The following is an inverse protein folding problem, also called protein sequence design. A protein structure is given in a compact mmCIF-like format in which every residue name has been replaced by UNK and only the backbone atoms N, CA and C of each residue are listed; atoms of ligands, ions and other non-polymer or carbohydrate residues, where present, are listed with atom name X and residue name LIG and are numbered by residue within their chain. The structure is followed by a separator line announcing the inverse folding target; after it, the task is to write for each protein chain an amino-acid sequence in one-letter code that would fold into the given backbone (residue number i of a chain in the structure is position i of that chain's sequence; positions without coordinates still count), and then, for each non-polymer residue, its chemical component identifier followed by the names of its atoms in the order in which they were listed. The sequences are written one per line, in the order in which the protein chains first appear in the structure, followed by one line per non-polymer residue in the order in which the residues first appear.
data_IF_010981639657
#
_entry.id   IF_010981639657
#
_cell.length_a   1.000
_cell.length_b   1.000
_cell.length_c   1.000
_cell.angle_alpha   90.00
_cell.angle_beta   90.00
_cell.angle_gamma   90.00
#
_symmetry.space_group_name_H-M   'P 1'
#
loop_
_entity.id
_entity.type
_entity.pdbx_description
1 polymer ?
#
# COMPACT_ATOMS: atom_id res chain seq x y z
N UNK A 1 -17.11 -15.29 5.19
CA UNK A 1 -16.67 -14.14 5.19
C UNK A 1 -16.62 -13.69 3.65
N UNK A 2 -17.20 -12.72 3.58
CA UNK A 2 -17.67 -11.93 2.13
C UNK A 2 -16.50 -11.05 1.72
N UNK A 3 -15.19 -11.84 0.87
CA UNK A 3 -14.51 -10.87 0.66
C UNK A 3 -14.79 -9.44 -0.93
N UNK A 4 -15.60 -8.59 -0.17
CA UNK A 4 -15.96 -7.42 -1.37
C UNK A 4 -14.47 -6.69 -1.50
N UNK A 5 -13.76 -7.37 -2.54
CA UNK A 5 -12.20 -6.68 -2.65
C UNK A 5 -12.00 -4.84 -2.69
N UNK A 6 -13.17 -5.28 -3.43
CA UNK A 6 -13.16 -3.53 -3.76
C UNK A 6 -14.38 -2.41 -3.61
N UNK A 7 -14.69 -1.68 -2.87
CA UNK A 7 -15.77 -0.48 -2.45
C UNK A 7 -15.30 0.49 -3.59
N UNK A 8 -16.09 0.94 -4.17
CA UNK A 8 -15.81 2.81 -4.74
C UNK A 8 -16.04 3.43 -3.53
N UNK A 9 -14.94 3.42 -2.80
CA UNK A 9 -14.54 4.66 -1.82
C UNK A 9 -13.41 5.28 -2.39
N UNK A 10 -13.53 6.73 -2.57
CA UNK A 10 -12.48 7.80 -2.77
C UNK A 10 -11.20 7.33 -2.08
N UNK A 11 -11.69 6.91 -0.87
CA UNK A 11 -10.25 7.20 0.12
C UNK A 11 -9.73 5.57 -0.06
N UNK A 12 -10.23 4.77 -0.82
CA UNK A 12 -9.61 3.50 -1.09
C UNK A 12 -9.05 3.14 -2.38
N UNK A 13 -9.53 4.10 -3.19
CA UNK A 13 -8.47 4.42 -3.90
C UNK A 13 -7.20 4.91 -4.36
N UNK A 14 -7.29 5.80 -3.55
CA UNK A 14 -6.31 6.92 -2.84
C UNK A 14 -5.33 6.40 -2.13
N UNK A 15 -5.38 5.42 -1.23
CA UNK A 15 -4.86 4.40 -0.72
C UNK A 15 -3.88 3.70 -0.88
N UNK A 16 -4.82 2.83 -2.24
CA UNK A 16 -3.99 1.78 -2.90
C UNK A 16 -3.29 1.94 -4.36
N UNK A 17 -3.39 3.48 -4.80
CA UNK A 17 -2.73 4.15 -5.78
C UNK A 17 -1.62 4.53 -5.08
N UNK A 18 -1.47 5.21 -3.39
CA UNK A 18 -0.56 5.36 -2.79
C UNK A 18 0.54 4.41 -2.42
N UNK A 19 0.23 3.47 -1.99
CA UNK A 19 0.63 2.45 -1.82
C UNK A 19 1.17 1.59 -3.17
N UNK A 20 0.61 1.41 -4.50
CA UNK A 20 0.98 1.04 -5.64
C UNK A 20 2.13 1.95 -6.07
N UNK A 21 2.13 3.32 -5.80
CA UNK A 21 2.79 3.56 -6.35
C UNK A 21 4.35 4.30 -5.62
N UNK A 22 4.73 3.75 -3.90
CA UNK A 22 5.59 3.62 -3.39
C UNK A 22 5.73 2.15 -3.81
N UNK A 23 5.32 1.42 -4.05
CA UNK A 23 6.49 0.24 -4.87
C UNK A 23 6.93 0.37 -6.33
N UNK A 24 5.90 0.73 -6.75
CA UNK A 24 6.17 0.84 -8.66
C UNK A 24 7.73 1.99 -8.64
N UNK A 25 7.62 2.80 -7.54
CA UNK A 25 8.65 4.18 -7.86
C UNK A 25 9.92 3.68 -8.11
N UNK A 26 10.25 2.76 -6.86
CA UNK A 26 11.73 2.44 -6.49
C UNK A 26 11.98 1.37 -7.39
N UNK A 27 10.80 0.61 -7.77
CA UNK A 27 11.17 -0.39 -8.33
C UNK A 27 11.55 -0.27 -9.58
N UNK A 28 11.05 0.51 -10.37
CA UNK A 28 11.36 1.93 -11.68
C UNK A 28 12.47 2.35 -11.21
N UNK A 29 13.14 2.81 -10.60
CA UNK A 29 14.59 3.75 -9.79
C UNK A 29 15.89 2.55 -9.85
N UNK A 30 15.25 1.20 -9.50
CA UNK A 30 16.24 0.62 -9.13
C UNK A 30 16.50 -0.24 -10.50
N UNK A 31 15.55 -0.74 -11.01
CA UNK A 31 15.58 -1.20 -12.58
C UNK A 31 16.45 -0.57 -13.37
N UNK A 32 16.30 0.95 -13.54
CA UNK A 32 16.88 2.32 -13.95
C UNK A 32 17.92 2.28 -13.84
N UNK A 33 18.72 2.06 -12.65
CA UNK A 33 20.00 2.15 -12.28
C UNK A 33 20.55 0.64 -12.62
N UNK A 34 20.14 -0.43 -12.18
CA UNK A 34 20.86 -1.27 -13.12
C UNK A 34 21.15 -1.17 -14.28
N UNK A 35 19.67 -0.89 -14.81
CA UNK A 35 20.35 -0.82 -16.75
C UNK A 35 21.04 0.34 -16.91
N UNK A 36 21.46 1.34 -16.39
CA UNK A 36 22.54 2.53 -16.43
C UNK A 36 23.94 1.61 -16.12
N UNK A 37 24.07 1.28 -14.75
CA UNK A 37 25.30 0.56 -14.30
C UNK A 37 25.73 -0.38 -15.64
N UNK A 38 24.83 -1.20 -16.00
CA UNK A 38 25.21 -2.39 -17.08
C UNK A 38 25.35 -1.38 -18.69
N UNK A 39 24.74 -0.23 -18.87
CA UNK A 39 24.78 1.06 -19.87
C UNK A 39 26.55 1.22 -20.10
N UNK A 40 27.07 1.71 -18.28
CA UNK A 40 28.29 2.16 -18.16
C UNK A 40 29.30 1.30 -18.40
N UNK A 41 29.06 -0.22 -17.68
CA UNK A 41 30.20 -1.23 -17.75
C UNK A 41 30.14 -1.97 -19.29
N UNK A 42 29.28 -1.48 -19.97
CA UNK A 42 29.71 -1.85 -21.57
C UNK A 42 30.32 -0.68 -22.38
N UNK A 43 29.68 0.65 -22.30
CA UNK A 43 30.39 2.05 -22.58
C UNK A 43 31.85 1.56 -22.41
N UNK A 44 31.91 1.67 -21.27
CA UNK A 44 33.96 1.42 -20.24
C UNK A 44 34.38 0.43 -21.27
N UNK A 45 34.01 -0.38 -21.61
CA UNK A 45 34.39 -2.11 -22.09
C UNK A 45 34.61 -1.67 -23.38
N UNK A 46 34.10 -1.09 -24.36
CA UNK A 46 33.66 -0.21 -25.95
C UNK A 46 35.32 0.09 -26.09
N UNK A 47 36.39 0.60 -25.31
CA UNK A 47 37.93 0.99 -25.30
C UNK A 47 38.34 -0.38 -25.30
N UNK A 48 38.24 -1.43 -25.24
CA UNK A 48 39.09 -2.82 -24.69
C UNK A 48 38.34 -4.02 -25.57
N UNK A 49 39.70 -4.78 -26.14
CA UNK A 49 39.06 -5.84 -27.33
C UNK A 49 37.04 -6.64 -27.26
N UNK A 50 37.45 -7.11 -28.74
CA UNK A 50 35.28 -7.32 -29.22
C UNK A 50 35.61 -8.55 -28.19
N UNK A 51 36.31 -9.64 -27.51
CA UNK A 51 36.51 -10.58 -27.02
C UNK A 51 35.55 -10.71 -25.57
N UNK A 52 35.39 -9.17 -24.95
CA UNK A 52 34.66 -9.26 -23.66
C UNK A 52 33.86 -8.92 -24.42
N UNK A 53 32.78 -8.36 -24.95
CA UNK A 53 31.60 -7.86 -25.12
C UNK A 53 30.57 -8.73 -25.85
N UNK A 54 31.27 -9.80 -26.59
CA UNK A 54 30.53 -11.40 -26.92
C UNK A 54 30.21 -12.13 -25.47
N UNK A 55 30.63 -11.68 -24.43
CA UNK A 55 30.91 -12.42 -23.28
C UNK A 55 29.55 -11.97 -22.42
N UNK A 56 29.57 -11.00 -22.61
CA UNK A 56 28.63 -9.59 -21.95
C UNK A 56 26.93 -9.60 -21.99
N UNK A 57 26.88 -9.70 -23.57
CA UNK A 57 25.38 -10.01 -24.22
C UNK A 57 24.59 -11.24 -23.75
N UNK A 58 25.03 -12.16 -23.34
CA UNK A 58 24.26 -13.25 -22.90
C UNK A 58 23.78 -13.28 -21.14
N UNK A 59 24.87 -12.59 -20.46
CA UNK A 59 24.81 -12.20 -19.28
C UNK A 59 23.47 -11.27 -19.31
N UNK A 60 23.06 -10.05 -20.46
CA UNK A 60 22.36 -9.28 -20.21
C UNK A 60 20.83 -9.64 -20.67
N UNK A 61 20.77 -10.55 -21.66
CA UNK A 61 19.96 -11.40 -22.15
C UNK A 61 19.34 -12.15 -20.76
N UNK A 62 19.95 -12.72 -20.04
CA UNK A 62 19.67 -13.56 -19.13
C UNK A 62 19.43 -12.56 -17.54
N UNK A 63 20.01 -11.43 -17.24
CA UNK A 63 19.44 -10.56 -16.05
C UNK A 63 17.72 -10.18 -16.93
N UNK A 64 17.73 -9.79 -18.87
CA UNK A 64 16.45 -9.59 -18.79
C UNK A 64 15.26 -10.20 -18.95
N UNK A 65 15.26 -11.79 -19.46
CA UNK A 65 14.74 -12.45 -18.86
C UNK A 65 14.27 -12.82 -17.51
N UNK A 66 15.57 -13.32 -16.84
CA UNK A 66 14.63 -13.59 -15.70
C UNK A 66 13.94 -12.16 -14.49
N UNK A 67 14.31 -10.75 -15.43
CA UNK A 67 13.66 -9.78 -14.74
C UNK A 67 11.66 -9.79 -15.36
N UNK A 68 12.06 -10.19 -16.64
CA UNK A 68 10.75 -10.36 -17.11
C UNK A 68 9.74 -11.60 -16.43
N UNK A 69 10.12 -12.39 -16.14
CA UNK A 69 9.55 -13.70 -15.71
C UNK A 69 9.13 -13.28 -13.98
N UNK A 70 10.22 -12.39 -13.51
CA UNK A 70 9.93 -12.56 -12.04
C UNK A 70 9.30 -11.01 -11.54
N UNK A 71 9.41 -10.36 -12.24
CA UNK A 71 8.74 -8.88 -11.88
C UNK A 71 7.47 -9.05 -12.02
N UNK A 72 6.48 -9.67 -13.11
CA UNK A 72 4.74 -10.08 -12.81
C UNK A 72 4.22 -10.09 -11.57
N UNK A 73 4.73 -11.39 -11.32
CA UNK A 73 4.01 -12.15 -10.28
C UNK A 73 4.33 -11.66 -8.56
N UNK A 74 5.42 -10.97 -8.60
CA UNK A 74 5.75 -10.43 -7.45
C UNK A 74 4.73 -8.75 -7.68
N UNK A 75 4.75 -7.89 -8.59
CA UNK A 75 3.87 -7.15 -8.43
C UNK A 75 2.33 -7.32 -8.28
N UNK A 76 1.86 -8.84 -8.79
CA UNK A 76 0.52 -9.28 -8.34
C UNK A 76 0.54 -9.20 -7.18
N UNK A 77 1.54 -9.79 -6.32
CA UNK A 77 1.60 -10.20 -4.77
C UNK A 77 1.33 -9.40 -4.55
N UNK A 78 2.08 -8.36 -4.33
CA UNK A 78 2.07 -6.32 -3.79
C UNK A 78 0.86 -5.90 -4.23
N UNK A 79 0.27 -5.98 -5.35
CA UNK A 79 -1.03 -5.60 -5.41
C UNK A 79 -2.19 -6.04 -4.62
N UNK A 80 -2.22 -7.56 -4.58
CA UNK A 80 -3.14 -8.32 -3.45
C UNK A 80 -2.93 -7.74 -2.34
N UNK A 81 -1.66 -7.75 -1.78
CA UNK A 81 -1.49 -7.59 -0.48
C UNK A 81 -2.12 -5.82 0.07
N UNK A 82 -1.91 -4.96 -0.87
CA UNK A 82 -2.04 -3.57 -0.66
C UNK A 82 -3.83 -3.28 -0.98
N UNK A 83 -4.58 -4.08 -1.83
CA UNK A 83 -5.91 -4.53 -1.15
C UNK A 83 -6.40 -4.84 0.04
N UNK A 84 -5.24 -6.08 0.32
CA UNK A 84 -6.15 -6.55 1.62
C UNK A 84 -5.99 -5.64 2.52
N UNK A 85 -4.68 -4.86 2.52
CA UNK A 85 -4.08 -4.32 3.64
C UNK A 85 -5.28 -2.69 3.93
N UNK A 86 -5.68 -1.91 2.72
CA UNK A 86 -6.86 -0.86 2.68
C UNK A 86 -8.14 -1.06 2.91
N UNK A 87 -8.15 -2.20 2.56
CA UNK A 87 -9.81 -2.88 2.92
C UNK A 87 -10.06 -3.33 4.64
N UNK A 88 -8.75 -3.71 5.13
CA UNK A 88 -8.52 -3.62 6.38
C UNK A 88 -8.92 -2.38 7.43
N UNK A 89 -8.21 -1.06 6.84
CA UNK A 89 -8.43 -0.20 7.67
C UNK A 89 -9.44 0.70 7.26
N UNK A 90 -10.12 0.71 5.66
CA UNK A 90 -11.42 1.41 5.26
C UNK A 90 -12.62 0.93 6.34
N UNK A 91 -12.83 -0.40 6.46
CA UNK A 91 -13.92 -0.66 6.59
C UNK A 91 -14.58 -0.55 8.46
N UNK A 92 -13.44 -0.26 9.23
CA UNK A 92 -13.30 0.50 10.43
C UNK A 92 -13.43 1.69 10.05
N UNK A 93 -12.67 2.18 9.76
CA UNK A 93 -12.63 4.08 9.08
C UNK A 93 -14.27 4.04 8.76
N UNK A 94 -14.56 3.82 8.06
CA UNK A 94 -16.35 4.23 7.55
C UNK A 94 -16.91 4.19 8.61
N UNK A 95 -16.80 3.33 9.05
CA UNK A 95 -17.82 3.06 10.59
C UNK A 95 -17.70 4.06 11.40
N UNK A 96 -16.59 4.41 11.86
CA UNK A 96 -15.93 5.15 12.73
C UNK A 96 -16.71 6.96 12.77
N UNK A 97 -16.26 7.39 11.35
CA UNK A 97 -17.22 8.13 10.77
C UNK A 97 -18.75 8.64 10.89
N UNK A 98 -19.39 7.80 10.42
CA UNK A 98 -20.58 7.18 10.52
C UNK A 98 -21.27 7.26 12.01
N UNK A 99 -20.93 6.69 13.42
CA UNK A 99 -20.92 6.95 14.58
C UNK A 99 -20.34 8.07 14.95
N UNK A 100 -19.29 8.94 15.04
CA UNK A 100 -18.99 10.49 15.31
C UNK A 100 -19.76 11.08 14.24
N UNK A 101 -20.63 10.80 13.39
CA UNK A 101 -21.68 11.68 13.00
C UNK A 101 -22.90 11.98 13.68
N UNK A 102 -23.55 10.29 14.34
CA UNK A 102 -24.39 10.73 14.89
C UNK A 102 -24.24 11.01 16.35
N UNK A 103 -22.82 10.67 16.96
CA UNK A 103 -22.30 12.06 17.85
C UNK A 103 -22.70 13.42 17.83
N UNK A 104 -22.24 13.94 16.73
CA UNK A 104 -22.15 15.05 16.69
C UNK A 104 -23.35 16.18 16.33
N UNK A 105 -24.48 14.88 15.83
CA UNK A 105 -25.96 15.09 15.49
C UNK A 105 -26.65 15.30 17.12
N UNK A 106 -25.96 15.31 18.32
CA UNK A 106 -26.27 14.94 19.64
C UNK A 106 -26.78 14.01 20.23
N UNK A 107 -26.72 12.60 19.71
CA UNK A 107 -26.92 10.93 20.07
C UNK A 107 -25.78 11.20 20.50
N UNK A 108 -25.87 11.03 21.83
CA UNK A 108 -25.12 10.49 23.27
C UNK A 108 -25.12 9.40 23.28
N UNK A 109 -25.97 8.73 23.17
CA UNK A 109 -26.34 7.11 23.23
C UNK A 109 -25.56 5.96 22.79
N UNK A 110 -25.12 6.62 21.76
CA UNK A 110 -24.38 5.27 20.97
C UNK A 110 -22.67 5.02 21.63
N UNK A 111 -22.21 3.88 21.63
CA UNK A 111 -21.16 3.67 22.15
C UNK A 111 -20.16 3.21 21.21
N UNK A 112 -19.14 3.66 20.38
CA UNK A 112 -18.24 2.87 19.33
C UNK A 112 -17.84 1.37 19.97
N UNK A 113 -17.83 0.77 19.26
CA UNK A 113 -17.49 -0.63 19.11
C UNK A 113 -16.66 -1.45 18.21
N UNK A 114 -15.16 -1.39 18.70
CA UNK A 114 -13.80 -1.81 17.36
C UNK A 114 -13.70 -2.91 17.64
N UNK A 115 -13.79 -3.63 17.16
CA UNK A 115 -13.04 -5.12 17.65
C UNK A 115 -11.65 -5.23 17.84
N UNK A 116 -11.03 -5.65 18.85
CA UNK A 116 -9.72 -6.04 20.17
C UNK A 116 -8.48 -6.00 19.32
N UNK A 117 -8.71 -6.54 17.92
CA UNK A 117 -7.30 -6.30 17.04
C UNK A 117 -7.55 -5.46 15.84
N UNK A 118 -8.18 -4.37 15.98
CA UNK A 118 -8.14 -3.35 14.74
C UNK A 118 -7.30 -1.71 15.47
N UNK A 119 -6.63 -1.44 14.52
CA UNK A 119 -6.04 -0.22 14.75
C UNK A 119 -6.73 0.82 15.48
N UNK A 120 -7.83 1.16 15.36
CA UNK A 120 -8.49 2.51 15.51
C UNK A 120 -9.32 2.05 17.06
N UNK A 121 -8.95 1.08 17.82
CA UNK A 121 -9.49 1.20 19.21
C UNK A 121 -9.19 1.76 20.43
N UNK A 122 -8.03 2.61 20.40
CA UNK A 122 -7.76 3.43 21.21
C UNK A 122 -8.07 4.84 20.67
N UNK A 123 -8.38 5.17 19.62
CA UNK A 123 -9.74 6.43 19.54
C UNK A 123 -10.44 6.38 19.72
N UNK A 124 -11.08 4.73 19.57
CA UNK A 124 -12.62 4.43 19.94
C UNK A 124 -12.46 5.14 21.21
N UNK A 125 -12.13 4.18 22.42
CA UNK A 125 -12.05 4.14 23.97
C UNK A 125 -11.55 5.86 24.43
N UNK A 126 -10.98 6.81 23.55
CA UNK A 126 -11.04 8.14 24.03
C UNK A 126 -12.35 8.47 23.45
N UNK A 127 -13.15 8.28 22.17
CA UNK A 127 -14.19 9.06 21.71
C UNK A 127 -15.46 8.89 23.15
N UNK A 128 -15.18 7.29 23.11
CA UNK A 128 -16.37 6.68 24.57
C UNK A 128 -16.01 7.73 25.60
N UNK A 129 -14.80 7.81 26.04
CA UNK A 129 -14.78 8.74 27.63
C UNK A 129 -15.92 10.01 27.30
N UNK A 130 -15.22 11.05 25.77
CA UNK A 130 -15.80 12.07 25.48
C UNK A 130 -17.43 11.68 25.36
N UNK A 131 -18.08 10.62 24.95
CA UNK A 131 -19.30 11.17 25.28
C UNK A 131 -20.09 10.66 26.41
N UNK A 132 -19.40 10.26 27.21
CA UNK A 132 -19.46 9.58 28.04
C UNK A 132 -19.73 10.86 29.35
N UNK A 133 -18.85 11.79 28.89
CA UNK A 133 -18.91 13.30 29.68
C UNK A 133 -19.92 14.26 29.41
N UNK A 134 -20.13 14.05 28.13
CA UNK A 134 -21.18 14.60 27.38
C UNK A 134 -22.47 14.26 27.57
N UNK A 135 -22.89 13.25 27.68
CA UNK A 135 -23.66 12.82 27.96
C UNK A 135 -24.24 12.89 29.40
N UNK A 136 -23.22 12.80 30.61
CA UNK A 136 -23.19 12.98 32.19
C UNK A 136 -23.39 14.51 32.49
N UNK A 137 -23.64 15.71 31.63
CA UNK A 137 -23.23 16.84 31.46
C UNK A 137 -24.68 17.25 31.06
N UNK A 138 -25.58 16.29 30.26
CA UNK A 138 -26.92 16.81 30.17
C UNK A 138 -27.70 16.10 30.85
N UNK A 139 -27.53 16.12 32.07
CA UNK A 139 -28.39 14.94 33.26
C UNK A 139 -28.45 16.44 34.34
#
# INVERSE_FOLDING_TARGET
MRFRLITKNPLQIKFILLILLAILLPMFIVGGCLYYFIFQIMAEQLAIPESIACNLFPVVEKINFLLMVSIPPITILLFILAIILTNRLIGPLQRLENDLKKISEGDYSIRLKIRKDDDLRLMAEVINKIVDKLEGQRQ
#
